data_IF_496354802327
#
_entry.id   IF_496354802327
#
_cell.length_a   1.000
_cell.length_b   1.000
_cell.length_c   1.000
_cell.angle_alpha   90.00
_cell.angle_beta   90.00
_cell.angle_gamma   90.00
#
_symmetry.space_group_name_H-M   'P 1'
#
loop_
_entity.id
_entity.type
_entity.pdbx_description
1 polymer ?
#
# COMPACT_ATOMS: atom_id res chain seq x y z
N UNK A 1 11.39 -3.30 -12.15
CA UNK A 1 10.16 -2.81 -12.77
C UNK A 1 10.38 -1.34 -12.96
N UNK A 2 10.49 -0.41 -13.40
CA UNK A 2 11.16 1.06 -13.46
C UNK A 2 11.15 0.96 -14.76
N UNK A 3 12.15 -0.11 -15.54
CA UNK A 3 12.49 -0.55 -16.58
C UNK A 3 11.46 -0.81 -17.70
N UNK A 4 10.81 -1.95 -17.10
CA UNK A 4 9.25 -2.27 -17.83
C UNK A 4 8.37 -1.72 -17.69
N UNK A 5 8.36 -1.15 -16.96
CA UNK A 5 7.19 0.02 -16.44
C UNK A 5 6.94 1.59 -17.71
N UNK A 6 7.90 1.81 -17.41
CA UNK A 6 8.47 2.93 -17.71
C UNK A 6 9.40 3.00 -19.10
N UNK A 7 9.61 2.44 -19.41
CA UNK A 7 10.55 1.91 -21.06
C UNK A 7 10.13 1.20 -21.73
N UNK A 8 9.53 0.51 -21.41
CA UNK A 8 9.00 -0.68 -22.41
C UNK A 8 7.87 -0.59 -22.47
N UNK A 9 6.30 -0.38 -21.58
CA UNK A 9 5.29 0.19 -21.94
C UNK A 9 4.89 1.40 -21.63
N UNK A 10 6.06 2.44 -21.59
CA UNK A 10 5.85 3.45 -21.61
C UNK A 10 4.53 4.45 -20.65
N UNK A 11 4.10 4.45 -19.47
CA UNK A 11 3.18 4.29 -18.82
C UNK A 11 3.83 5.95 -18.20
N UNK A 12 3.45 7.30 -18.40
CA UNK A 12 3.91 8.34 -17.91
C UNK A 12 3.70 7.94 -15.70
N UNK A 13 4.48 8.55 -15.87
CA UNK A 13 4.44 8.39 -14.05
C UNK A 13 3.67 9.55 -12.72
N UNK A 14 3.34 10.61 -13.45
CA UNK A 14 2.61 11.57 -12.56
C UNK A 14 1.57 11.21 -12.79
N UNK A 15 0.57 10.18 -13.18
CA UNK A 15 -0.65 9.99 -12.95
C UNK A 15 -0.88 8.56 -11.42
N UNK A 16 0.17 8.04 -11.18
CA UNK A 16 0.50 7.25 -10.38
C UNK A 16 1.62 7.63 -9.04
N UNK A 17 2.43 8.63 -9.11
CA UNK A 17 3.58 8.60 -7.86
C UNK A 17 3.73 10.47 -8.43
N UNK A 18 3.55 10.78 -6.91
CA UNK A 18 3.19 12.53 -6.74
C UNK A 18 4.96 13.07 -6.76
N UNK A 19 5.73 11.94 -5.68
CA UNK A 19 7.15 12.77 -6.05
C UNK A 19 7.96 11.43 -5.22
N UNK A 20 8.68 10.72 -7.10
CA UNK A 20 9.63 9.39 -6.51
C UNK A 20 10.82 10.38 -5.97
N UNK A 21 11.31 10.29 -5.00
CA UNK A 21 12.16 10.60 -4.09
C UNK A 21 13.41 9.57 -4.42
N UNK A 22 14.28 9.51 -5.46
CA UNK A 22 15.32 8.86 -5.85
C UNK A 22 16.07 9.09 -4.50
N UNK A 23 15.98 8.94 -3.57
CA UNK A 23 17.11 8.35 -2.24
C UNK A 23 16.85 7.25 -1.88
N UNK A 24 17.39 6.14 -2.51
CA UNK A 24 17.86 5.23 -1.86
C UNK A 24 18.82 5.14 -0.90
N UNK A 25 17.99 5.50 0.64
CA UNK A 25 18.79 5.47 1.87
C UNK A 25 19.69 4.33 1.56
N UNK A 26 21.08 4.63 2.51
CA UNK A 26 22.09 3.40 2.24
C UNK A 26 21.53 2.08 2.88
N UNK A 27 20.54 2.07 3.65
CA UNK A 27 19.83 0.86 4.05
C UNK A 27 19.61 -0.29 3.14
N UNK A 28 19.19 -0.01 2.06
CA UNK A 28 18.63 -0.75 0.74
C UNK A 28 19.48 -1.41 0.40
N UNK A 29 20.99 -0.73 0.19
CA UNK A 29 21.79 -1.09 -0.69
C UNK A 29 23.19 -2.28 -0.27
N UNK A 30 23.01 -2.51 1.35
CA UNK A 30 23.48 -3.29 2.27
C UNK A 30 22.95 -4.71 2.25
N UNK A 31 21.72 -4.68 1.82
CA UNK A 31 21.04 -6.49 2.05
C UNK A 31 20.59 -6.63 0.74
N UNK A 32 21.16 -6.81 -0.57
CA UNK A 32 20.54 -7.28 -1.37
C UNK A 32 21.68 -7.44 -2.49
N UNK A 33 22.82 -7.12 -2.35
CA UNK A 33 24.13 -7.30 -3.46
C UNK A 33 25.38 -8.01 -1.94
N UNK A 34 25.50 -9.19 -2.67
CA UNK A 34 26.79 -10.53 -2.48
C UNK A 34 28.27 -9.43 -2.46
N UNK A 35 29.00 -9.20 -1.75
CA UNK A 35 30.35 -8.17 -2.04
C UNK A 35 31.12 -8.77 -3.59
N UNK A 36 30.80 -7.92 -4.62
CA UNK A 36 31.94 -8.49 -5.59
C UNK A 36 32.93 -6.79 -5.42
N UNK A 37 34.02 -7.43 -4.87
CA UNK A 37 35.40 -7.06 -5.28
C UNK A 37 35.60 -5.42 -5.63
N UNK A 38 36.43 -5.05 -4.32
CA UNK A 38 37.10 -3.34 -4.42
C UNK A 38 38.30 -3.78 -5.88
N UNK A 39 37.81 -2.76 -6.98
CA UNK A 39 38.80 -2.47 -7.74
C UNK A 39 39.12 -0.57 -7.38
N UNK A 40 39.65 -0.29 -7.09
CA UNK A 40 40.70 1.50 -6.62
C UNK A 40 40.24 2.49 -8.07
N UNK A 41 39.96 3.60 -7.65
CA UNK A 41 39.80 4.91 -8.65
C UNK A 41 39.78 5.27 -10.04
N UNK A 42 39.49 6.50 -10.56
CA UNK A 42 40.51 7.48 -10.08
C UNK A 42 38.87 8.67 -10.07
N UNK A 43 39.35 10.02 -10.44
CA UNK A 43 38.58 11.13 -10.20
C UNK A 43 37.99 11.83 -11.61
N UNK A 44 37.04 12.73 -11.66
CA UNK A 44 37.19 13.70 -12.55
C UNK A 44 36.25 13.78 -14.22
N UNK A 45 34.95 14.20 -14.16
CA UNK A 45 34.91 15.31 -15.83
C UNK A 45 33.27 16.23 -15.19
N UNK A 46 33.23 17.25 -14.88
CA UNK A 46 32.22 17.87 -15.13
C UNK A 46 32.03 18.22 -16.79
N UNK A 47 30.65 18.33 -16.70
CA UNK A 47 30.30 18.88 -18.35
C UNK A 47 28.62 19.67 -18.09
N UNK A 48 29.21 21.26 -18.44
CA UNK A 48 28.33 22.01 -18.51
C UNK A 48 26.96 21.89 -19.74
N UNK A 49 25.77 22.51 -19.82
CA UNK A 49 25.55 22.71 -20.95
C UNK A 49 24.59 24.00 -20.70
N UNK A 50 24.89 24.73 -21.48
CA UNK A 50 24.17 25.76 -21.78
C UNK A 50 23.50 25.58 -23.05
N UNK A 51 22.26 26.05 -22.58
CA UNK A 51 21.38 26.33 -24.22
C UNK A 51 20.50 27.71 -23.76
N UNK A 52 20.38 28.87 -24.55
CA UNK A 52 19.78 29.75 -24.51
C UNK A 52 18.75 29.74 -25.19
N UNK A 53 17.19 29.89 -25.44
CA UNK A 53 16.09 30.08 -26.28
C UNK A 53 14.99 30.31 -25.12
N UNK A 54 14.66 31.76 -25.30
CA UNK A 54 13.77 32.72 -24.84
C UNK A 54 12.44 32.26 -25.71
N UNK A 55 10.94 32.19 -25.20
CA UNK A 55 9.91 32.57 -25.50
C UNK A 55 8.86 32.97 -23.90
N UNK A 56 8.95 34.00 -23.79
CA UNK A 56 8.48 34.30 -22.33
C UNK A 56 6.67 33.28 -22.83
N UNK A 57 6.61 32.73 -21.49
CA UNK A 57 4.67 32.75 -20.40
C UNK A 57 5.43 32.95 -19.32
N UNK A 58 4.95 33.83 -18.54
CA UNK A 58 4.52 34.34 -17.23
C UNK A 58 4.68 32.94 -16.49
N UNK A 59 5.51 32.60 -15.71
CA UNK A 59 5.69 31.33 -14.67
C UNK A 59 4.96 32.40 -13.44
N UNK A 60 3.75 31.84 -13.59
CA UNK A 60 3.08 32.27 -12.05
C UNK A 60 3.40 31.29 -11.12
N UNK A 61 3.76 32.06 -10.14
CA UNK A 61 4.47 31.06 -9.00
C UNK A 61 3.21 30.79 -8.19
N UNK A 62 2.92 29.68 -8.67
CA UNK A 62 1.60 28.99 -7.64
C UNK A 62 2.48 29.15 -6.08
N UNK A 63 2.15 30.27 -5.38
CA UNK A 63 1.71 30.21 -3.79
C UNK A 63 1.89 28.71 -3.15
N UNK A 64 2.53 27.59 -3.23
CA UNK A 64 2.22 26.00 -2.73
C UNK A 64 2.18 26.25 -1.46
N UNK A 65 2.17 26.85 -0.87
CA UNK A 65 1.86 27.48 1.10
C UNK A 65 0.35 27.10 1.57
N UNK A 66 -0.12 26.73 0.31
CA UNK A 66 -2.02 26.88 0.58
C UNK A 66 -2.65 25.35 0.48
N UNK A 67 -1.42 24.29 0.48
CA UNK A 67 -1.97 23.40 -0.09
C UNK A 67 -2.06 22.09 1.26
N UNK A 68 -2.82 22.13 1.96
CA UNK A 68 -3.08 21.57 2.98
C UNK A 68 -3.14 19.87 2.85
N UNK A 69 -1.89 19.33 2.80
CA UNK A 69 -2.45 18.37 2.85
C UNK A 69 -3.12 17.20 3.14
N UNK A 70 -4.24 16.77 2.01
CA UNK A 70 -5.70 15.94 2.18
C UNK A 70 -4.96 14.85 3.25
N UNK A 71 -3.77 14.82 3.22
CA UNK A 71 -2.99 13.59 4.31
C UNK A 71 -3.00 13.74 5.23
N UNK A 72 -2.87 15.06 5.54
CA UNK A 72 -2.46 15.67 7.21
C UNK A 72 -3.08 15.48 8.36
N UNK A 73 -4.82 14.95 8.02
CA UNK A 73 -5.51 15.27 9.49
C UNK A 73 -5.16 13.34 9.48
N UNK A 74 -5.61 12.91 11.20
CA UNK A 74 -5.38 12.03 11.62
C UNK A 74 -6.34 10.28 10.86
N UNK A 75 -6.93 11.02 9.97
CA UNK A 75 -7.87 9.77 9.53
C UNK A 75 -7.61 8.89 8.35
N UNK A 76 -6.28 8.90 7.86
CA UNK A 76 -5.81 7.40 7.74
C UNK A 76 -4.58 7.20 7.64
N UNK A 77 -4.49 6.71 8.96
CA UNK A 77 -3.17 6.12 9.75
C UNK A 77 -3.56 5.09 9.31
N UNK A 78 -5.00 4.44 9.52
CA UNK A 78 -4.66 2.68 9.95
C UNK A 78 -5.00 2.14 7.96
N UNK A 79 -4.99 2.79 7.53
CA UNK A 79 -5.25 2.23 5.95
C UNK A 79 -3.62 2.10 5.52
N UNK A 80 -3.26 3.78 5.99
CA UNK A 80 -1.76 3.34 5.17
C UNK A 80 -0.91 2.10 6.01
N UNK A 81 -1.18 2.14 7.41
CA UNK A 81 -0.29 0.99 8.12
C UNK A 81 -0.97 -0.59 7.38
N UNK A 82 -2.36 -0.60 7.08
CA UNK A 82 -2.26 -1.95 6.99
C UNK A 82 -1.99 -2.40 5.07
N UNK A 83 -1.91 -1.04 4.94
CA UNK A 83 -1.25 -1.21 3.22
C UNK A 83 -0.02 -1.24 3.16
N UNK A 84 0.85 -0.53 4.12
CA UNK A 84 2.40 -1.16 4.01
C UNK A 84 2.38 -2.53 4.60
N UNK A 85 1.04 -3.23 5.21
CA UNK A 85 1.33 -4.80 5.96
C UNK A 85 1.71 -4.50 7.58
N UNK A 86 1.51 -3.48 8.03
CA UNK A 86 1.24 -3.48 9.71
C UNK A 86 0.11 -2.76 9.92
N UNK A 87 0.20 -3.09 11.43
CA UNK A 87 -0.75 -2.57 12.60
C UNK A 87 -2.04 -4.22 13.17
N UNK A 88 -1.57 -5.29 12.32
CA UNK A 88 -2.18 -6.46 12.73
C UNK A 88 -1.80 -7.15 13.96
N UNK A 89 -2.13 -8.59 14.28
CA UNK A 89 -1.43 -9.39 15.96
C UNK A 89 -1.18 -10.80 15.17
N UNK A 90 -0.08 -11.27 15.53
CA UNK A 90 -0.24 -12.19 15.49
C UNK A 90 0.67 -12.85 14.38
N UNK A 91 0.90 -12.21 13.39
CA UNK A 91 1.52 -12.46 12.17
C UNK A 91 2.47 -11.42 11.72
N UNK A 92 3.50 -11.44 10.90
CA UNK A 92 4.43 -10.36 10.71
C UNK A 92 4.27 -9.52 9.73
N UNK A 93 5.13 -8.52 9.26
CA UNK A 93 4.38 -7.45 8.31
C UNK A 93 4.75 -8.23 6.91
N UNK A 94 3.84 -7.31 6.18
CA UNK A 94 3.57 -8.28 4.79
C UNK A 94 3.09 -6.72 3.41
N UNK A 95 3.80 -5.59 3.36
CA UNK A 95 3.55 -4.80 2.68
C UNK A 95 3.05 -5.27 0.97
N UNK A 96 1.90 -4.72 0.85
CA UNK A 96 1.05 -4.40 -0.83
C UNK A 96 2.14 -4.37 -1.71
N UNK A 97 1.89 -5.08 -2.69
CA UNK A 97 2.84 -4.76 -3.83
C UNK A 97 2.87 -3.58 -4.47
N UNK A 98 1.81 -2.75 -4.20
CA UNK A 98 1.35 -1.57 -4.89
C UNK A 98 1.68 -0.15 -4.17
N UNK A 99 1.94 -0.79 -2.62
CA UNK A 99 2.19 0.09 -1.98
C UNK A 99 4.25 0.04 -1.54
N UNK A 100 4.47 -1.20 -2.24
CA UNK A 100 6.32 -1.43 -2.77
C UNK A 100 6.44 -0.53 -3.91
N UNK A 101 5.43 -0.81 -4.59
CA UNK A 101 5.10 0.04 -5.94
C UNK A 101 5.08 1.24 -5.97
N UNK A 102 5.02 1.88 -4.49
CA UNK A 102 4.71 3.99 -4.25
C UNK A 102 3.77 4.14 -4.59
N UNK A 103 2.84 3.22 -5.23
CA UNK A 103 0.75 3.81 -5.30
C UNK A 103 0.67 4.42 -4.48
N UNK A 104 -0.07 5.74 -4.32
CA UNK A 104 -0.24 6.56 -3.90
C UNK A 104 -1.66 6.02 -3.43
N UNK A 105 -2.62 7.09 -2.67
CA UNK A 105 -4.33 7.17 -2.10
C UNK A 105 -4.79 7.71 -3.43
N UNK A 106 -4.25 8.83 -3.87
CA UNK A 106 -4.78 9.52 -5.15
C UNK A 106 -4.90 8.91 -6.59
N UNK A 107 -4.17 7.91 -6.60
CA UNK A 107 -4.08 6.51 -7.77
C UNK A 107 -5.50 6.38 -8.22
N UNK A 108 -6.07 5.71 -6.83
CA UNK A 108 -7.45 5.56 -6.81
C UNK A 108 -8.85 6.29 -6.27
N UNK A 109 -8.44 7.24 -5.24
CA UNK A 109 -9.47 7.98 -4.49
C UNK A 109 -9.25 9.21 -5.62
N UNK A 110 -9.86 9.14 -6.83
CA UNK A 110 -10.30 10.68 -7.51
C UNK A 110 -11.13 11.69 -6.51
N UNK A 111 -12.21 11.33 -5.99
CA UNK A 111 -13.04 11.60 -5.12
C UNK A 111 -12.87 12.50 -4.06
N UNK A 112 -13.54 13.60 -3.68
CA UNK A 112 -13.74 13.62 -2.38
C UNK A 112 -14.20 12.88 -1.34
N UNK A 113 -15.56 12.38 -1.83
CA UNK A 113 -15.86 11.13 -1.03
C UNK A 113 -14.86 10.29 -0.62
N UNK A 114 -13.77 9.68 -1.03
CA UNK A 114 -12.89 8.57 -0.95
C UNK A 114 -13.76 7.87 -1.70
N UNK A 115 -14.63 7.83 -2.66
CA UNK A 115 -15.02 6.78 -3.58
C UNK A 115 -13.90 5.92 -4.56
N UNK A 116 -13.94 4.70 -4.79
CA UNK A 116 -13.19 4.44 -5.96
C UNK A 116 -14.09 3.60 -6.91
N UNK A 117 -14.16 4.19 -7.94
CA UNK A 117 -14.76 3.44 -8.75
C UNK A 117 -13.75 2.22 -9.32
N UNK A 118 -14.59 1.02 -9.76
CA UNK A 118 -13.64 -0.55 -10.36
C UNK A 118 -12.77 0.11 -11.51
N UNK A 119 -13.08 0.72 -12.39
CA UNK A 119 -12.19 1.05 -13.44
C UNK A 119 -11.19 2.41 -13.24
N UNK A 120 -10.83 2.11 -12.27
CA UNK A 120 -9.68 2.90 -11.24
C UNK A 120 -8.46 2.06 -11.94
N UNK A 121 -8.63 0.72 -11.43
CA UNK A 121 -7.48 -0.19 -11.84
C UNK A 121 -6.99 -0.46 -12.71
N UNK A 122 -8.32 -0.25 -14.07
CA UNK A 122 -8.12 -0.21 -15.76
C UNK A 122 -6.85 0.90 -15.90
N UNK A 123 -6.96 1.68 -15.45
CA UNK A 123 -5.43 2.75 -15.59
C UNK A 123 -4.29 2.81 -15.75
N UNK A 124 -3.67 1.50 -14.69
CA UNK A 124 -2.66 0.71 -14.22
C UNK A 124 -2.32 -0.85 -15.28
N UNK A 125 -3.57 -1.51 -14.87
CA UNK A 125 -3.63 -2.89 -15.44
C UNK A 125 -4.64 -2.62 -16.69
N UNK A 126 -4.15 -3.68 -17.54
CA UNK A 126 -5.29 -4.24 -18.19
C UNK A 126 -6.58 -4.43 -17.91
N UNK A 127 -7.85 -4.49 -19.43
CA UNK A 127 -9.05 -4.43 -19.01
C UNK A 127 -9.43 -6.11 -18.39
N UNK A 128 -10.67 -5.44 -17.42
CA UNK A 128 -10.94 -6.65 -16.63
C UNK A 128 -10.40 -6.73 -15.14
N UNK A 129 -9.59 -5.94 -15.19
CA UNK A 129 -8.77 -5.72 -13.79
C UNK A 129 -10.17 -5.53 -12.64
N UNK A 130 -10.93 -4.46 -13.93
CA UNK A 130 -11.97 -4.04 -12.57
C UNK A 130 -12.99 -4.60 -11.73
N UNK A 131 -13.01 -6.48 -12.37
CA UNK A 131 -13.78 -7.12 -11.46
C UNK A 131 -12.63 -7.67 -10.44
N UNK A 132 -11.75 -7.47 -10.72
CA UNK A 132 -10.65 -8.40 -9.61
C UNK A 132 -10.94 -7.42 -7.93
N UNK A 133 -11.31 -6.25 -8.14
CA UNK A 133 -11.54 -5.38 -7.06
C UNK A 133 -13.08 -6.15 -6.17
N UNK A 134 -14.09 -6.13 -7.19
CA UNK A 134 -15.43 -6.37 -6.25
C UNK A 134 -15.37 -8.14 -5.91
N UNK A 135 -14.31 -9.20 -6.49
CA UNK A 135 -14.19 -10.47 -6.13
C UNK A 135 -13.53 -10.44 -5.05
N UNK A 136 -12.39 -9.34 -4.37
CA UNK A 136 -11.71 -9.29 -3.84
C UNK A 136 -12.46 -8.94 -2.50
N UNK A 137 -13.17 -8.21 -2.71
CA UNK A 137 -13.98 -7.65 -1.41
C UNK A 137 -15.22 -8.67 -1.23
N UNK A 138 -15.72 -9.18 -1.79
CA UNK A 138 -16.72 -10.23 -1.45
C UNK A 138 -15.95 -11.29 -0.94
N UNK A 139 -14.86 -12.24 -1.38
CA UNK A 139 -14.25 -12.77 -0.20
C UNK A 139 -13.63 -12.92 0.69
N UNK A 140 -13.18 -11.67 0.94
CA UNK A 140 -13.18 -11.10 2.52
C UNK A 140 -14.25 -10.69 3.35
N UNK A 141 -15.29 -10.17 2.72
CA UNK A 141 -16.44 -10.02 3.40
C UNK A 141 -16.76 -11.30 4.08
N UNK A 142 -17.00 -12.32 3.16
CA UNK A 142 -17.26 -13.76 3.29
C UNK A 142 -16.69 -13.96 4.60
N UNK A 143 -15.45 -14.15 4.49
CA UNK A 143 -14.20 -14.84 5.54
C UNK A 143 -14.34 -13.40 7.06
N UNK A 144 -14.68 -12.57 6.53
CA UNK A 144 -14.80 -11.66 8.20
C UNK A 144 -16.29 -12.15 8.68
N UNK A 145 -17.50 -12.47 8.04
CA UNK A 145 -18.51 -13.20 8.04
C UNK A 145 -18.57 -14.49 9.11
N UNK A 146 -17.35 -15.41 8.28
CA UNK A 146 -16.70 -16.12 9.48
C UNK A 146 -16.10 -16.18 10.66
N UNK A 147 -15.46 -15.38 10.60
CA UNK A 147 -14.34 -14.96 11.94
C UNK A 147 -15.65 -14.55 12.77
N UNK A 148 -16.53 -13.27 12.48
CA UNK A 148 -17.16 -13.20 13.74
C UNK A 148 -18.13 -14.00 13.88
N UNK A 149 -18.97 -15.25 13.07
CA UNK A 149 -19.20 -16.19 14.09
C UNK A 149 -18.40 -17.10 14.79
N UNK A 150 -17.12 -17.40 14.56
CA UNK A 150 -16.31 -17.92 15.32
C UNK A 150 -16.02 -17.21 16.92
N UNK A 151 -15.92 -16.07 16.64
CA UNK A 151 -16.08 -14.79 17.92
C UNK A 151 -16.89 -14.71 18.48
N UNK A 152 -18.29 -15.40 18.38
CA UNK A 152 -18.95 -15.02 19.03
C UNK A 152 -19.26 -16.19 19.73
N UNK A 153 -19.04 -17.81 19.12
CA UNK A 153 -19.00 -19.31 19.62
C UNK A 153 -17.94 -19.13 20.76
N UNK A 154 -16.60 -18.76 20.64
CA UNK A 154 -15.23 -18.47 21.09
C UNK A 154 -15.79 -18.27 22.60
N UNK A 155 -16.87 -17.28 22.79
CA UNK A 155 -16.86 -16.59 23.80
C UNK A 155 -17.62 -17.51 25.14
N UNK A 156 -17.88 -18.56 24.77
CA UNK A 156 -18.72 -19.47 25.35
C UNK A 156 -18.05 -20.83 25.49
N UNK A 157 -16.84 -21.35 24.68
CA UNK A 157 -16.03 -22.09 24.27
C UNK A 157 -14.93 -22.28 25.02
N UNK A 158 -14.73 -21.18 26.06
CA UNK A 158 -13.52 -21.53 27.22
C UNK A 158 -12.06 -21.32 26.64
N UNK A 159 -12.24 -20.39 25.05
CA UNK A 159 -11.01 -20.33 25.05
C UNK A 159 -10.43 -19.10 25.43
N UNK A 160 -9.30 -19.48 25.51
CA UNK A 160 -8.30 -18.05 26.09
C UNK A 160 -8.57 -16.51 25.71
N UNK A 161 -9.15 -15.96 26.71
CA UNK A 161 -9.65 -14.26 26.23
C UNK A 161 -8.56 -13.53 25.70
N UNK A 162 -7.14 -14.01 25.92
CA UNK A 162 -6.00 -13.53 24.96
C UNK A 162 -6.43 -13.59 23.38
N UNK A 163 -6.87 -14.83 23.03
CA UNK A 163 -6.79 -14.98 21.48
C UNK A 163 -8.31 -14.34 21.09
N UNK A 164 -8.94 -14.36 22.22
CA UNK A 164 -10.12 -13.72 21.61
C UNK A 164 -9.64 -11.82 21.18
N UNK A 165 -9.31 -11.65 22.61
CA UNK A 165 -8.74 -10.49 22.02
C UNK A 165 -8.21 -9.47 20.94
N UNK A 166 -6.90 -10.90 20.91
CA UNK A 166 -6.47 -10.81 19.56
C UNK A 166 -7.22 -10.67 18.39
N UNK A 167 -7.90 -11.72 18.01
CA UNK A 167 -8.86 -12.21 16.71
C UNK A 167 -10.13 -10.79 16.68
N UNK A 168 -10.66 -10.41 17.94
CA UNK A 168 -11.15 -9.30 18.04
C UNK A 168 -10.26 -8.00 17.36
N UNK A 169 -9.46 -7.65 18.25
CA UNK A 169 -8.17 -6.46 17.51
C UNK A 169 -7.66 -6.25 15.76
N UNK A 170 -7.45 -8.05 15.55
CA UNK A 170 -7.69 -8.01 13.55
C UNK A 170 -8.83 -7.82 12.95
N UNK A 171 -9.50 -8.27 13.00
CA UNK A 171 -11.23 -7.94 12.76
C UNK A 171 -11.47 -6.80 13.14
N UNK A 172 -11.79 -5.61 13.87
CA UNK A 172 -12.11 -4.60 13.99
C UNK A 172 -10.67 -3.55 13.26
N UNK A 173 -9.53 -3.90 12.89
CA UNK A 173 -8.58 -3.45 12.25
C UNK A 173 -8.88 -2.82 10.29
N UNK A 174 -9.88 -4.81 10.35
CA UNK A 174 -9.96 -4.66 9.02
C UNK A 174 -11.25 -3.77 8.40
N UNK A 175 -12.25 -3.61 9.41
CA UNK A 175 -13.43 -3.43 9.39
C UNK A 175 -13.09 -2.05 9.19
N UNK A 176 -12.62 -1.17 10.18
CA UNK A 176 -11.83 0.21 10.61
C UNK A 176 -11.02 0.49 9.45
N UNK A 177 -10.52 0.30 8.18
CA UNK A 177 -9.77 0.03 7.19
C UNK A 177 -11.00 0.55 5.90
N UNK A 178 -11.68 -0.57 5.96
CA UNK A 178 -12.90 -0.27 5.55
C UNK A 178 -12.61 -0.25 3.63
N UNK A 179 -11.25 -1.37 3.40
CA UNK A 179 -11.13 -1.27 2.02
C UNK A 179 -11.65 -2.89 1.46
N UNK A 180 -11.91 -3.42 2.53
CA UNK A 180 -12.05 -4.99 2.87
C UNK A 180 -10.78 -5.89 1.76
N UNK A 181 -10.06 -5.34 2.18
CA UNK A 181 -8.77 -6.37 1.36
C UNK A 181 -8.22 -5.23 0.23
N UNK A 182 -9.00 -4.44 -0.32
CA UNK A 182 -8.35 -3.62 -1.92
C UNK A 182 -6.62 -3.05 -0.98
N UNK A 183 -6.81 -2.69 0.16
CA UNK A 183 -5.35 -1.65 0.77
C UNK A 183 -4.67 -2.87 0.32
N UNK A 184 -4.96 -4.22 0.88
CA UNK A 184 -3.73 -5.56 1.22
C UNK A 184 -4.39 -6.52 1.21
N UNK A 185 -4.68 -7.37 0.32
CA UNK A 185 -5.50 -8.63 0.19
C UNK A 185 -4.49 -9.62 0.90
N UNK A 186 -3.56 -9.77 0.53
CA UNK A 186 -2.65 -10.56 1.16
C UNK A 186 -2.63 -10.55 2.82
N UNK A 187 -2.53 -9.92 3.53
CA UNK A 187 -1.95 -9.60 4.26
C UNK A 187 -3.55 -9.57 5.38
N UNK A 188 -4.49 -8.81 4.72
CA UNK A 188 -5.66 -8.83 5.64
C UNK A 188 -6.29 -10.69 5.52
N UNK A 189 -5.58 -11.20 4.14
CA UNK A 189 -6.50 -12.74 4.20
C UNK A 189 -5.37 -13.33 5.30
N UNK A 190 -4.27 -13.16 5.86
CA UNK A 190 -3.60 -13.99 6.65
C UNK A 190 -4.04 -13.71 7.98
N UNK A 191 -4.22 -12.69 8.59
CA UNK A 191 -4.68 -11.88 9.71
C UNK A 191 -5.89 -12.94 10.05
N UNK A 192 -6.81 -12.62 9.08
CA UNK A 192 -8.36 -13.81 9.63
C UNK A 192 -8.27 -15.18 9.27
N UNK A 193 -7.16 -15.50 8.70
CA UNK A 193 -7.23 -16.94 8.80
C UNK A 193 -6.07 -17.40 9.97
N UNK A 194 -5.17 -16.47 10.70
CA UNK A 194 -4.71 -16.55 11.67
C UNK A 194 -5.61 -16.89 12.97
N UNK A 195 -6.66 -15.71 12.81
CA UNK A 195 -7.45 -14.88 14.23
C UNK A 195 -7.78 -16.34 14.18
N UNK A 196 -8.83 -17.12 13.09
CA UNK A 196 -9.20 -18.02 13.03
C UNK A 196 -9.15 -19.49 13.67
N UNK A 197 -7.70 -20.16 12.76
CA UNK A 197 -6.55 -20.89 13.86
C UNK A 197 -6.47 -20.42 15.13
N UNK A 198 -6.50 -19.52 15.55
CA UNK A 198 -6.33 -19.24 16.71
C UNK A 198 -7.57 -19.25 17.70
N UNK A 199 -8.79 -19.52 17.10
CA UNK A 199 -9.82 -19.78 17.85
C UNK A 199 -10.46 -21.02 18.25
N UNK A 200 -9.93 -21.98 16.99
CA UNK A 200 -10.13 -23.52 16.69
C UNK A 200 -8.86 -24.18 17.73
N UNK A 201 -7.97 -23.58 18.07
CA UNK A 201 -7.08 -24.52 18.98
C UNK A 201 -7.95 -24.78 20.24
N UNK A 202 -8.48 -25.71 20.64
CA UNK A 202 -9.20 -25.82 21.69
C UNK A 202 -7.89 -27.18 22.15
N UNK A 203 -7.41 -26.78 23.53
CA UNK A 203 -5.91 -27.33 24.27
C UNK A 203 -6.90 -28.68 25.39
#
# INVERSE_FOLDING_TARGET
MHRDHVEKHKVPCSPCHNEIVHKWGDEYITNILPERNAVSRDENSSMASVVTGRTGREVVSVDTKNQESVFGEVPYLIQRELYAGKGGSGIGESADPMYLATVNCTACHKNRDLSVHPLACNVCHEKGFDKTMAEQKEYITGMLSSLAKLLIESQESGVSKSLIEEAMYNYDLIVKDGSFGVHNIKYVKDLIDHSMQSLKKID
#
